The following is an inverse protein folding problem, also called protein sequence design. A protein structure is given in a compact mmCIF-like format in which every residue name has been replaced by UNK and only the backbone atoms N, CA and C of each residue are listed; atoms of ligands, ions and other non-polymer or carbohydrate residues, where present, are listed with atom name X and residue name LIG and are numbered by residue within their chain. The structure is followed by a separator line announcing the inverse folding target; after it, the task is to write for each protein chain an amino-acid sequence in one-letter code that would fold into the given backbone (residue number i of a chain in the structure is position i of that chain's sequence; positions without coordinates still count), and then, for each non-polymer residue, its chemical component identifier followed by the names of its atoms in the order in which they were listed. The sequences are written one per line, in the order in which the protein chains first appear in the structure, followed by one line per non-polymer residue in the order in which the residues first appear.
data_IF_600302850669
#
_entry.id   IF_600302850669
#
_cell.length_a   1.000
_cell.length_b   1.000
_cell.length_c   1.000
_cell.angle_alpha   90.00
_cell.angle_beta   90.00
_cell.angle_gamma   90.00
#
_symmetry.space_group_name_H-M   'P 1'
#
loop_
_entity.id
_entity.type
_entity.pdbx_description
1 polymer ?
#
# COMPACT_ATOMS: atom_id res chain seq x y z
N UNK A 1 -0.56 36.37 4.39
CA UNK A 1 1.00 36.23 6.10
C UNK A 1 -0.04 36.12 7.28
N UNK A 2 -0.56 35.41 8.21
CA UNK A 2 0.38 34.49 8.45
C UNK A 2 -0.09 33.27 9.19
N UNK A 3 -0.49 31.62 9.01
CA UNK A 3 0.61 31.07 9.22
C UNK A 3 0.00 29.32 8.65
N UNK A 4 0.26 28.65 7.74
CA UNK A 4 -0.22 27.33 7.98
C UNK A 4 0.69 26.41 8.80
N UNK A 5 -0.06 26.03 10.08
CA UNK A 5 0.36 25.11 11.25
C UNK A 5 0.11 23.94 10.70
N UNK A 6 0.87 23.03 10.93
CA UNK A 6 0.80 21.70 11.13
C UNK A 6 0.37 21.47 12.21
N UNK A 7 -0.89 20.85 12.40
CA UNK A 7 -1.45 19.78 13.36
C UNK A 7 -0.81 18.67 13.59
N UNK A 8 -0.12 17.85 14.86
CA UNK A 8 0.16 16.86 14.66
C UNK A 8 -0.50 15.97 16.18
N UNK A 9 -0.59 15.24 16.06
CA UNK A 9 -1.70 14.23 17.44
C UNK A 9 -0.75 12.90 17.65
N UNK A 10 -0.55 13.15 19.30
CA UNK A 10 0.25 11.62 20.24
C UNK A 10 -0.87 10.84 19.84
N UNK A 11 -0.29 9.94 19.47
CA UNK A 11 -1.53 8.23 19.41
C UNK A 11 -1.68 7.86 20.79
N UNK A 12 -0.68 8.11 21.87
CA UNK A 12 -0.71 7.45 23.14
C UNK A 12 -1.62 8.75 24.07
N UNK A 13 -0.88 9.42 23.87
CA UNK A 13 -1.58 10.71 24.82
C UNK A 13 -2.49 11.51 24.34
N UNK A 14 -2.98 11.49 23.20
CA UNK A 14 -3.89 11.95 22.20
C UNK A 14 -3.65 13.72 22.48
N UNK A 15 -2.51 14.19 22.76
CA UNK A 15 -2.01 15.45 22.70
C UNK A 15 -1.89 16.08 21.29
N UNK A 16 -2.58 17.30 21.35
CA UNK A 16 -2.45 18.22 19.95
C UNK A 16 -1.96 19.08 20.01
N UNK A 17 -0.41 19.16 18.96
CA UNK A 17 -0.02 20.49 19.16
C UNK A 17 0.01 20.74 17.75
N UNK A 18 0.14 22.35 17.57
CA UNK A 18 0.31 22.97 16.19
C UNK A 18 1.56 23.26 16.33
N UNK A 19 2.54 23.24 14.78
CA UNK A 19 3.86 23.65 14.30
C UNK A 19 3.72 24.72 13.54
N UNK A 20 4.34 25.31 13.98
CA UNK A 20 4.08 26.96 12.71
C UNK A 20 5.52 27.87 12.90
N UNK A 21 5.74 28.28 11.94
CA UNK A 21 7.29 28.36 11.47
C UNK A 21 8.04 28.39 12.81
N UNK A 22 8.47 26.96 12.86
CA UNK A 22 9.25 26.00 13.56
C UNK A 22 9.35 25.98 14.81
N UNK A 23 8.18 26.59 15.47
CA UNK A 23 7.27 26.92 17.18
C UNK A 23 6.15 25.72 16.96
N UNK A 24 6.82 25.06 18.14
CA UNK A 24 5.38 24.35 18.54
C UNK A 24 5.21 24.24 19.92
N UNK A 25 3.53 24.68 19.95
CA UNK A 25 2.38 25.09 20.89
C UNK A 25 1.31 23.93 20.53
N UNK A 26 1.24 23.76 22.28
CA UNK A 26 -0.27 23.05 22.40
C UNK A 26 -1.37 23.96 21.63
N UNK A 27 -2.54 22.46 20.60
CA UNK A 27 -3.62 23.22 19.57
C UNK A 27 -3.92 23.61 21.31
N UNK A 28 -4.89 24.98 20.86
CA UNK A 28 -6.03 25.50 21.44
C UNK A 28 -7.79 24.95 21.91
N UNK A 29 -8.25 25.04 22.94
CA UNK A 29 -9.34 23.97 22.75
C UNK A 29 -10.33 24.71 21.93
N UNK A 30 -11.23 23.27 21.74
CA UNK A 30 -11.80 23.89 20.78
C UNK A 30 -12.09 23.30 19.19
N UNK A 31 -13.00 23.51 18.05
CA UNK A 31 -13.16 22.63 16.99
C UNK A 31 -12.37 22.90 15.77
N UNK A 32 -11.71 21.82 15.37
CA UNK A 32 -10.43 22.34 14.49
C UNK A 32 -10.69 21.13 13.52
N UNK A 33 -10.39 21.49 11.86
CA UNK A 33 -10.30 21.34 10.99
C UNK A 33 -9.12 20.97 10.58
N UNK A 34 -8.69 19.53 10.35
CA UNK A 34 -7.46 19.08 9.92
C UNK A 34 -7.06 19.22 8.19
N UNK A 35 -6.14 19.10 8.05
CA UNK A 35 -5.83 19.47 6.39
C UNK A 35 -6.09 17.91 5.51
N UNK A 36 -6.61 16.98 5.93
CA UNK A 36 -7.45 15.70 5.49
C UNK A 36 -9.01 15.75 5.44
N UNK A 37 -9.44 16.87 5.84
CA UNK A 37 -10.78 17.13 5.88
C UNK A 37 -11.57 16.57 7.23
N UNK A 38 -10.84 16.29 8.26
CA UNK A 38 -11.03 15.39 9.42
C UNK A 38 -11.41 16.77 10.90
N UNK A 39 -12.87 16.45 11.20
CA UNK A 39 -12.92 17.77 12.44
C UNK A 39 -12.43 17.00 13.86
N UNK A 40 -11.86 17.54 14.55
CA UNK A 40 -11.48 17.38 15.91
C UNK A 40 -11.90 18.01 16.53
N UNK A 41 -12.42 17.75 18.11
CA UNK A 41 -12.34 18.58 19.13
C UNK A 41 -11.15 18.28 20.07
N UNK A 42 -10.75 19.87 20.82
CA UNK A 42 -9.31 19.27 21.45
C UNK A 42 -10.06 20.15 22.36
N UNK A 43 -10.13 20.00 24.11
CA UNK A 43 -10.32 20.27 25.45
C UNK A 43 -9.32 19.58 25.85
N UNK A 44 -8.35 20.81 26.85
CA UNK A 44 -7.39 21.13 27.70
C UNK A 44 -5.95 20.39 26.83
N UNK A 45 -6.27 20.86 25.83
CA UNK A 45 -5.34 20.21 24.42
C UNK A 45 -5.20 18.84 24.20
N UNK A 46 -6.10 17.78 24.22
CA UNK A 46 -6.09 16.79 24.46
C UNK A 46 -7.00 16.80 23.08
N UNK A 47 -6.82 15.92 22.12
CA UNK A 47 -8.04 15.32 21.14
C UNK A 47 -9.50 14.85 21.68
N UNK A 48 -10.45 15.15 22.24
CA UNK A 48 -11.42 14.44 22.40
C UNK A 48 -12.06 13.59 21.80
N UNK A 49 -11.40 12.13 21.76
CA UNK A 49 -12.16 10.85 21.35
C UNK A 49 -13.91 10.98 20.76
N UNK A 50 -13.83 11.37 19.58
CA UNK A 50 -15.52 11.58 19.07
C UNK A 50 -15.49 9.63 18.73
N UNK A 51 -16.81 9.41 19.30
CA UNK A 51 -16.84 7.91 19.20
C UNK A 51 -17.10 7.47 17.93
N UNK A 52 -17.84 8.48 17.00
CA UNK A 52 -17.38 8.16 15.82
C UNK A 52 -16.30 7.85 14.92
N UNK A 53 -15.00 8.97 15.13
CA UNK A 53 -13.66 8.90 14.91
C UNK A 53 -12.92 7.51 15.26
N UNK A 54 -13.14 6.85 16.07
CA UNK A 54 -13.14 5.84 16.73
C UNK A 54 -13.52 4.82 15.71
N UNK A 55 -14.54 4.72 15.90
CA UNK A 55 -15.80 3.61 15.01
C UNK A 55 -15.20 3.55 13.82
N UNK A 56 -14.63 4.89 12.98
CA UNK A 56 -14.75 4.76 11.51
C UNK A 56 -13.17 4.29 11.43
N UNK A 57 -12.41 4.35 12.54
CA UNK A 57 -10.81 3.59 12.58
C UNK A 57 -11.02 1.92 12.53
N UNK A 58 -11.74 1.80 13.78
CA UNK A 58 -11.85 0.48 13.72
C UNK A 58 -12.66 -0.21 12.66
N UNK A 59 -13.77 0.29 12.02
CA UNK A 59 -14.85 0.09 10.86
C UNK A 59 -13.48 -0.53 9.91
N UNK A 60 -12.26 1.12 9.73
CA UNK A 60 -11.51 0.07 8.38
C UNK A 60 -10.60 -0.83 8.64
N UNK A 61 -9.89 -1.00 9.87
CA UNK A 61 -9.29 -1.74 9.93
C UNK A 61 -9.71 -3.13 10.12
N UNK A 62 -10.77 -3.33 10.40
CA UNK A 62 -11.62 -4.58 10.33
C UNK A 62 -11.87 -4.93 8.52
N UNK A 63 -12.20 -3.97 7.72
CA UNK A 63 -12.25 -4.09 6.33
C UNK A 63 -10.77 -4.63 5.98
N UNK A 64 -9.73 -3.64 6.16
CA UNK A 64 -8.58 -3.87 5.84
C UNK A 64 -8.13 -5.40 6.16
N UNK A 65 -8.52 -6.31 7.24
CA UNK A 65 -8.49 -7.56 7.89
C UNK A 65 -9.02 -8.42 7.33
N UNK A 66 -10.16 -8.05 7.01
CA UNK A 66 -10.93 -9.28 5.91
C UNK A 66 -10.17 -8.86 4.68
N UNK A 67 -10.06 -7.74 4.30
CA UNK A 67 -9.38 -8.17 2.83
C UNK A 67 -7.87 -8.62 2.74
N UNK A 68 -7.11 -8.68 3.68
CA UNK A 68 -5.89 -9.29 3.85
C UNK A 68 -5.80 -10.30 3.23
N UNK A 69 -6.20 -11.17 3.69
CA UNK A 69 -6.25 -12.98 2.79
C UNK A 69 -6.49 -12.65 1.29
N UNK A 70 -7.52 -11.89 1.31
CA UNK A 70 -7.39 -11.93 -0.82
C UNK A 70 -6.53 -11.30 -1.37
N UNK A 71 -6.09 -9.95 -0.73
CA UNK A 71 -4.96 -9.30 -1.08
C UNK A 71 -3.41 -10.16 -0.82
N UNK A 72 -2.96 -10.90 -0.18
CA UNK A 72 -1.96 -11.76 -0.06
C UNK A 72 -1.90 -12.77 -0.73
N UNK A 73 -3.25 -13.37 -1.56
CA UNK A 73 -3.23 -14.59 -2.26
C UNK A 73 -3.05 -13.64 -3.82
N UNK A 74 -3.54 -12.41 -4.25
CA UNK A 74 -3.36 -11.21 -5.53
C UNK A 74 -2.35 -11.13 -5.27
N UNK A 75 -1.59 -10.67 -4.26
CA UNK A 75 -0.05 -10.36 -4.16
C UNK A 75 1.03 -11.40 -5.05
N UNK A 76 0.83 -12.76 -4.48
CA UNK A 76 1.75 -13.70 -4.41
C UNK A 76 1.37 -14.41 -5.68
N UNK A 77 0.21 -15.21 -5.86
CA UNK A 77 -0.01 -15.99 -6.39
C UNK A 77 -0.23 -15.09 -8.21
N UNK A 78 -0.56 -13.73 -8.06
CA UNK A 78 -1.14 -12.85 -9.58
C UNK A 78 -2.50 -13.56 -9.02
N UNK A 79 -3.34 -12.24 -9.81
CA UNK A 79 -4.71 -12.05 -9.89
C UNK A 79 -5.48 -13.30 -10.80
N UNK A 80 -4.98 -13.87 -11.73
CA UNK A 80 -4.90 -15.07 -12.29
C UNK A 80 -4.41 -16.42 -12.17
N UNK A 81 -3.80 -16.41 -11.06
CA UNK A 81 -2.44 -17.50 -10.82
C UNK A 81 -2.14 -17.69 -11.62
N UNK A 82 -1.26 -16.50 -12.04
CA UNK A 82 0.20 -16.57 -13.34
C UNK A 82 1.52 -16.91 -12.17
N UNK A 83 1.45 -16.58 -11.04
CA UNK A 83 2.63 -17.37 -10.25
C UNK A 83 1.84 -18.29 -9.47
N UNK A 84 1.30 -19.11 -9.73
CA UNK A 84 0.77 -20.27 -9.19
C UNK A 84 1.92 -21.76 -8.54
N UNK A 85 2.71 -21.47 -9.16
CA UNK A 85 4.02 -22.69 -9.11
C UNK A 85 5.10 -22.20 -8.15
N UNK A 86 4.93 -20.48 -7.91
CA UNK A 86 5.54 -20.27 -6.92
C UNK A 86 5.21 -20.55 -5.09
N UNK A 87 6.73 -20.70 -4.31
CA UNK A 87 6.66 -21.65 -2.77
C UNK A 87 5.52 -20.69 -2.35
N UNK A 88 5.61 -19.66 -2.01
CA UNK A 88 4.19 -18.61 -1.46
C UNK A 88 3.14 -18.51 -1.67
N UNK A 89 2.95 -18.85 -2.79
CA UNK A 89 1.70 -19.38 -3.47
C UNK A 89 0.78 -20.16 -2.55
N UNK A 90 0.83 -21.51 -2.50
CA UNK A 90 0.42 -22.20 -1.92
C UNK A 90 -0.17 -21.99 -0.19
N UNK A 91 1.20 -21.53 0.63
CA UNK A 91 0.72 -20.71 2.21
C UNK A 91 -0.71 -20.02 1.66
N UNK A 92 -0.05 -18.86 0.92
CA UNK A 92 -1.25 -17.49 0.84
C UNK A 92 -2.55 -18.01 0.41
N UNK A 93 -2.71 -19.11 -0.15
CA UNK A 93 -3.76 -20.06 -0.50
C UNK A 93 -4.63 -20.88 0.48
N UNK A 94 -3.93 -21.02 1.22
CA UNK A 94 -4.24 -22.26 2.48
C UNK A 94 -4.79 -21.05 3.46
N UNK A 95 -4.13 -20.24 3.70
CA UNK A 95 -4.74 -18.96 4.70
C UNK A 95 -5.70 -18.51 4.27
N UNK A 96 -6.25 -18.19 2.90
CA UNK A 96 -7.21 -17.34 1.98
C UNK A 96 -8.83 -18.50 2.39
N UNK A 97 -8.35 -20.13 2.31
CA UNK A 97 -9.28 -21.00 2.58
C UNK A 97 -9.43 -20.93 4.08
N UNK A 98 -8.48 -20.86 4.73
CA UNK A 98 -8.86 -21.08 6.70
C UNK A 98 -10.13 -19.85 6.76
N UNK A 99 -9.56 -18.53 6.34
CA UNK A 99 -10.46 -17.56 6.61
C UNK A 99 -11.78 -17.59 5.88
N UNK A 100 -11.86 -18.05 5.12
CA UNK A 100 -13.24 -18.73 4.50
C UNK A 100 -13.90 -19.25 5.46
N UNK A 101 -13.16 -20.66 6.20
CA UNK A 101 -13.56 -21.23 6.63
C UNK A 101 -14.26 -20.79 7.87
N UNK A 102 -13.27 -20.22 9.11
CA UNK A 102 -13.70 -19.17 9.73
C UNK A 102 -14.91 -18.59 9.55
N UNK A 103 -15.08 -18.01 8.72
CA UNK A 103 -16.11 -16.84 8.55
C UNK A 103 -17.59 -17.83 7.93
N UNK A 104 -17.39 -19.09 7.84
CA UNK A 104 -18.84 -19.95 7.75
C UNK A 104 -18.99 -20.27 8.74
N UNK A 105 -18.22 -20.49 9.58
CA UNK A 105 -18.53 -21.40 11.21
C UNK A 105 -18.92 -20.39 12.12
N UNK A 106 -18.49 -19.26 12.28
CA UNK A 106 -19.01 -18.24 13.33
C UNK A 106 -18.68 -16.54 13.02
N UNK A 107 -19.75 -15.89 12.72
CA UNK A 107 -19.18 -14.86 12.75
C UNK A 107 -19.67 -13.85 13.43
N UNK A 108 -18.87 -13.44 14.57
CA UNK A 108 -18.85 -12.46 15.67
C UNK A 108 -18.57 -10.93 15.58
N UNK A 109 -18.48 -10.56 14.45
CA UNK A 109 -17.87 -9.10 13.54
C UNK A 109 -16.47 -9.27 14.20
N UNK A 110 -15.96 -10.24 14.63
CA UNK A 110 -14.37 -9.67 15.07
C UNK A 110 -13.39 -10.72 14.01
N UNK A 111 -12.40 -9.80 13.72
CA UNK A 111 -11.41 -10.42 12.29
C UNK A 111 -10.97 -11.70 12.88
N UNK A 112 -10.69 -12.90 12.21
CA UNK A 112 -10.51 -14.26 12.10
C UNK A 112 -9.08 -14.29 12.42
N UNK A 113 -8.66 -15.38 13.45
CA UNK A 113 -7.29 -15.50 13.66
C UNK A 113 -6.32 -15.53 12.06
N UNK A 114 -6.75 -16.23 11.13
CA UNK A 114 -6.51 -16.58 9.70
C UNK A 114 -5.84 -14.54 8.91
N UNK A 115 -7.20 -13.96 9.24
CA UNK A 115 -7.09 -12.89 8.76
C UNK A 115 -5.67 -11.67 9.04
N UNK A 116 -5.50 -11.65 11.00
CA UNK A 116 -4.13 -11.15 11.07
C UNK A 116 -3.09 -12.04 10.59
N UNK A 117 -2.86 -13.40 10.48
CA UNK A 117 -1.87 -13.88 9.69
C UNK A 117 -1.40 -13.83 8.25
N UNK A 118 -2.93 -13.18 7.25
CA UNK A 118 -2.52 -12.94 6.44
C UNK A 118 -2.21 -11.18 6.02
N UNK A 119 -2.49 -10.63 7.28
CA UNK A 119 -1.89 -9.25 7.70
C UNK A 119 -0.49 -9.34 7.86
N UNK A 120 -0.23 -10.27 8.61
CA UNK A 120 1.37 -10.14 9.00
C UNK A 120 2.05 -10.80 7.72
N UNK A 121 1.65 -11.62 7.00
CA UNK A 121 2.14 -12.26 5.85
C UNK A 121 2.30 -10.86 4.64
N UNK A 122 1.43 -10.12 4.75
CA UNK A 122 1.50 -8.82 3.45
C UNK A 122 2.27 -8.04 3.57
N UNK A 123 2.95 -8.17 4.97
CA UNK A 123 4.57 -7.26 5.66
C UNK A 123 6.02 -7.96 5.67
N UNK A 124 5.49 -9.30 5.40
CA UNK A 124 6.82 -10.82 4.97
C UNK A 124 7.21 -10.46 4.09
N UNK A 125 7.47 -9.34 2.99
CA UNK A 125 8.25 -9.41 1.38
C UNK A 125 9.55 -10.21 1.23
N UNK A 126 9.64 -10.70 2.38
CA UNK A 126 10.96 -11.79 1.71
C UNK A 126 10.81 -12.99 1.48
N UNK A 127 9.40 -13.66 2.10
CA UNK A 127 8.96 -15.08 1.53
C UNK A 127 7.55 -14.50 0.45
N UNK A 128 7.07 -13.36 1.08
CA UNK A 128 5.60 -13.19 0.38
C UNK A 128 5.70 -12.63 -0.83
N UNK A 129 6.73 -12.29 -1.69
CA UNK A 129 7.25 -11.97 -2.83
C UNK A 129 6.24 -11.30 -3.60
N UNK A 130 5.79 -10.39 -3.99
CA UNK A 130 4.68 -10.24 -5.49
C UNK A 130 5.19 -10.91 -6.59
N UNK A 131 3.63 -11.38 -7.47
CA UNK A 131 3.60 -11.62 -8.45
C UNK A 131 4.39 -10.81 -9.57
N UNK A 132 5.42 -10.71 -10.38
CA UNK A 132 6.19 -10.71 -11.41
C UNK A 132 5.44 -10.93 -12.79
N UNK A 133 5.04 -12.18 -13.06
CA UNK A 133 4.67 -12.48 -13.81
C UNK A 133 3.34 -11.82 -14.50
N UNK A 134 3.41 -11.75 -15.93
CA UNK A 134 1.64 -11.66 -16.24
C UNK A 134 1.29 -12.46 -16.66
N UNK A 135 0.11 -12.58 -17.07
CA UNK A 135 -0.91 -12.92 -18.45
C UNK A 135 -0.27 -13.28 -19.55
N UNK A 136 -0.45 -14.41 -20.07
CA UNK A 136 -0.11 -14.86 -21.20
C UNK A 136 -0.88 -13.94 -22.47
N UNK A 137 -0.47 -13.23 -23.27
CA UNK A 137 -0.93 -12.51 -24.21
C UNK A 137 -1.66 -11.13 -23.47
N UNK A 138 -1.62 -10.45 -22.30
CA UNK A 138 -1.73 -9.72 -22.12
C UNK A 138 -0.49 -8.22 -22.58
N UNK A 139 -1.42 -6.95 -22.81
CA UNK A 139 -0.10 -6.23 -22.95
C UNK A 139 1.15 -6.11 -22.59
N UNK A 140 2.10 -5.50 -22.38
CA UNK A 140 2.92 -5.07 -21.18
C UNK A 140 2.58 -3.48 -20.80
N UNK A 141 2.62 -3.16 -19.80
CA UNK A 141 2.57 -2.04 -18.95
C UNK A 141 3.64 -1.51 -19.51
N UNK A 142 3.42 0.23 -19.44
CA UNK A 142 4.68 0.95 -19.45
C UNK A 142 5.77 0.76 -18.52
N UNK A 143 5.65 0.61 -17.31
CA UNK A 143 6.82 -0.45 -16.34
C UNK A 143 7.31 -1.21 -17.02
N UNK A 144 6.91 -2.23 -17.09
CA UNK A 144 7.46 -3.57 -18.42
C UNK A 144 8.32 -3.05 -19.21
N UNK A 145 7.69 -2.08 -19.93
CA UNK A 145 8.56 -1.44 -21.15
C UNK A 145 9.73 -0.79 -21.23
N UNK A 146 9.29 -0.01 -20.03
CA UNK A 146 10.86 0.88 -19.44
C UNK A 146 11.36 -0.40 -19.42
N UNK A 147 11.35 -1.15 -17.86
CA UNK A 147 12.31 -2.03 -17.61
C UNK A 147 12.77 -2.66 -18.75
N UNK A 148 12.40 -2.90 -19.61
CA UNK A 148 12.73 -3.71 -20.85
C UNK A 148 14.02 -3.01 -21.37
N UNK A 149 13.39 -1.30 -21.78
CA UNK A 149 14.43 -0.31 -22.57
C UNK A 149 15.49 -0.16 -21.84
N UNK A 150 15.46 -0.51 -20.20
CA UNK A 150 16.70 0.11 -19.02
C UNK A 150 17.60 -1.30 -19.18
N UNK A 151 16.83 -2.05 -18.53
CA UNK A 151 17.70 -3.32 -18.10
C UNK A 151 18.19 -4.25 -19.32
N UNK A 152 17.17 -3.96 -20.61
CA UNK A 152 17.50 -5.09 -21.49
C UNK A 152 16.52 -6.29 -21.43
N UNK A 153 16.29 -7.13 -22.87
CA UNK A 153 15.39 -8.32 -22.68
C UNK A 153 15.95 -9.53 -21.31
N UNK A 154 17.39 -9.35 -21.44
CA UNK A 154 17.86 -10.48 -20.86
C UNK A 154 18.60 -9.89 -19.52
N UNK A 155 18.04 -8.70 -18.89
CA UNK A 155 18.60 -8.08 -17.79
C UNK A 155 20.70 -7.69 -18.41
N UNK A 156 20.78 -7.43 -19.30
CA UNK A 156 22.20 -7.23 -19.93
C UNK A 156 22.41 -5.53 -18.62
N UNK A 157 21.64 -5.11 -18.68
CA UNK A 157 22.42 -3.80 -17.42
C UNK A 157 21.66 -3.73 -16.02
N UNK A 158 21.89 -5.33 -15.82
CA UNK A 158 21.26 -5.44 -13.82
C UNK A 158 22.18 -4.60 -13.18
N UNK A 159 21.76 -4.08 -12.47
CA UNK A 159 22.81 -3.47 -11.16
C UNK A 159 23.70 -1.62 -12.05
N UNK A 160 22.52 -1.17 -12.97
CA UNK A 160 23.27 -0.35 -13.36
C UNK A 160 21.80 0.93 -12.14
N UNK A 161 21.85 2.07 -12.16
CA UNK A 161 20.92 2.58 -11.36
C UNK A 161 19.35 2.66 -11.95
N UNK A 162 19.75 3.23 -13.65
CA UNK A 162 18.67 3.05 -14.14
C UNK A 162 17.48 2.14 -14.28
N UNK A 163 18.20 0.51 -14.80
CA UNK A 163 17.93 -0.38 -14.36
C UNK A 163 16.94 -0.47 -12.62
N UNK A 164 17.72 -0.41 -11.46
CA UNK A 164 17.58 -0.36 -10.52
C UNK A 164 16.31 0.39 -10.03
N UNK A 165 16.11 1.92 -10.44
CA UNK A 165 15.04 2.78 -10.53
C UNK A 165 13.96 1.84 -10.79
N UNK A 166 14.15 1.28 -12.77
CA UNK A 166 12.82 0.84 -13.35
C UNK A 166 12.62 0.18 -12.95
N UNK A 167 13.13 -1.20 -11.80
CA UNK A 167 12.55 -2.50 -11.32
C UNK A 167 11.71 -1.93 -10.36
N UNK A 168 12.19 -1.03 -9.27
CA UNK A 168 11.49 0.07 -8.11
C UNK A 168 9.71 0.19 -8.79
N UNK A 169 10.11 0.87 -10.01
CA UNK A 169 8.94 1.44 -10.58
C UNK A 169 8.02 0.70 -11.14
N UNK A 170 8.65 -0.29 -11.56
CA UNK A 170 7.77 -2.54 -12.08
C UNK A 170 7.17 -2.38 -10.46
N UNK A 171 7.96 -2.83 -9.45
CA UNK A 171 7.46 -3.64 -8.35
C UNK A 171 6.37 -2.63 -7.53
N UNK A 172 6.64 -1.38 -7.51
CA UNK A 172 5.54 -0.29 -6.67
C UNK A 172 4.18 -0.33 -7.99
N UNK A 173 4.28 -0.58 -9.24
CA UNK A 173 3.25 -0.50 -10.39
C UNK A 173 2.37 -1.70 -10.04
N UNK A 174 3.18 -3.29 -9.39
CA UNK A 174 2.49 -4.50 -9.24
C UNK A 174 1.73 -3.90 -7.94
N UNK A 175 2.60 -3.76 -6.46
CA UNK A 175 1.62 -3.25 -5.72
C UNK A 175 0.67 -2.56 -5.79
N UNK A 176 0.59 -1.52 -6.54
CA UNK A 176 -0.84 -0.28 -6.45
C UNK A 176 -2.21 -1.39 -7.33
N UNK A 177 -1.68 -2.52 -8.57
CA UNK A 177 -2.30 -3.40 -8.90
C UNK A 177 -2.61 -4.35 -8.30
N UNK A 178 -2.64 -4.56 -6.91
CA UNK A 178 -2.83 -5.96 -6.37
C UNK A 178 -4.08 -5.07 -5.11
N UNK A 179 -3.91 -4.01 -4.78
CA UNK A 179 -4.94 -3.06 -4.11
C UNK A 179 -5.74 -2.23 -4.76
N UNK A 180 -5.45 -1.91 -5.69
CA UNK A 180 -6.18 -1.19 -6.89
C UNK A 180 -6.80 -1.97 -7.81
N UNK A 181 -8.38 -1.68 -8.38
CA UNK A 181 -8.85 -2.20 -9.68
C UNK A 181 -8.62 -1.73 -10.94
N UNK A 182 -7.89 -0.57 -10.52
CA UNK A 182 -7.87 0.33 -11.75
C UNK A 182 -6.85 0.06 -12.13
N UNK A 183 -7.04 0.21 -13.99
CA UNK A 183 -6.35 0.33 -14.85
C UNK A 183 -5.25 1.41 -15.32
N UNK A 184 -5.37 2.32 -14.45
CA UNK A 184 -4.35 3.44 -14.65
C UNK A 184 -3.98 3.64 -12.60
N UNK A 185 -2.49 3.15 -12.95
CA UNK A 185 -2.12 3.40 -11.38
C UNK A 185 -0.79 4.50 -11.44
N UNK A 186 -0.46 4.87 -10.05
CA UNK A 186 0.53 6.32 -10.33
C UNK A 186 1.98 5.90 -10.70
N UNK A 187 2.52 4.73 -10.26
CA UNK A 187 3.10 4.14 -10.73
C UNK A 187 3.69 3.88 -12.53
N UNK A 188 2.75 3.77 -12.96
CA UNK A 188 2.22 3.77 -14.24
C UNK A 188 2.38 4.78 -15.33
N UNK A 189 1.86 5.69 -14.78
CA UNK A 189 1.81 6.66 -15.14
C UNK A 189 3.31 7.42 -15.40
N UNK A 190 4.21 7.29 -13.91
CA UNK A 190 5.67 7.83 -13.85
C UNK A 190 6.08 7.06 -14.98
N UNK A 191 6.23 5.75 -14.74
CA UNK A 191 6.70 4.95 -15.97
C UNK A 191 6.50 5.23 -17.54
N UNK A 192 5.17 5.31 -17.48
CA UNK A 192 5.16 6.43 -19.21
C UNK A 192 6.00 7.39 -19.69
N UNK A 193 6.11 8.89 -18.32
CA UNK A 193 7.02 9.40 -18.30
C UNK A 193 8.37 9.52 -18.46
N UNK A 194 8.29 8.28 -17.79
CA UNK A 194 10.34 8.00 -17.82
C UNK A 194 11.06 7.28 -19.19
N UNK A 195 9.66 6.93 -19.98
CA UNK A 195 9.84 6.49 -21.32
C UNK A 195 10.54 7.72 -22.16
N UNK A 196 9.72 8.72 -21.75
CA UNK A 196 10.33 10.02 -22.91
C UNK A 196 11.16 10.26 -22.05
N UNK A 197 12.07 10.07 -21.24
CA UNK A 197 13.13 10.92 -20.16
C UNK A 197 14.31 9.54 -20.22
N UNK A 198 15.19 9.82 -21.17
CA UNK A 198 16.46 9.45 -22.20
C UNK A 198 17.40 9.61 -21.18
N UNK A 199 17.75 10.92 -20.38
CA UNK A 199 18.67 11.13 -19.58
C UNK A 199 18.70 10.09 -18.19
N UNK A 200 17.85 10.09 -17.56
CA UNK A 200 17.60 9.03 -16.11
C UNK A 200 17.68 7.36 -16.63
N UNK A 201 16.64 7.49 -17.73
CA UNK A 201 16.33 5.83 -18.29
C UNK A 201 16.65 5.83 -19.51
N UNK A 202 18.03 5.72 -19.74
CA UNK A 202 19.00 5.22 -21.30
C UNK A 202 18.78 3.76 -21.37
N UNK A 203 18.77 3.77 -22.44
CA UNK A 203 18.59 2.26 -23.13
C UNK A 203 19.93 1.64 -22.88
N UNK A 204 19.29 0.05 -22.55
CA UNK A 204 20.75 -1.09 -22.55
C UNK A 204 21.12 -1.34 -23.59
N UNK A 205 22.42 -0.85 -24.06
CA UNK A 205 23.02 -0.80 -24.98
C UNK A 205 24.24 -2.07 -25.06
#
# INVERSE_FOLDING_TARGET
MLGGGSVTIDPVTNKATRSSEGVTSQLWDGVHRLENGAVIIVRDGVVVRDVLLLESQRQQQMEEEREACTLLARKVCGRNDECRKHPACNPARQLLKLEQEEAQQQWDGRPSESSRLCLDALTNSDYFQTCTKHRTGAPSTPCEVLRQKVCGTRLQCAGTQSCDLANQLLLMELDERVSSSDILTYAGAQCREALGNADLFSRCD
#
